data_IF_833855894358
#
_entry.id   IF_833855894358
#
_cell.length_a   1.000
_cell.length_b   1.000
_cell.length_c   1.000
_cell.angle_alpha   90.00
_cell.angle_beta   90.00
_cell.angle_gamma   90.00
#
_symmetry.space_group_name_H-M   'P 1'
#
loop_
_entity.id
_entity.type
_entity.pdbx_description
1 polymer ?
#
# COMPACT_ATOMS: atom_id res chain seq x y z
N UNK A 1 8.45 -27.79 18.52
CA UNK A 1 7.82 -26.31 18.00
C UNK A 1 7.67 -27.16 16.77
N UNK A 2 5.95 -27.06 16.49
CA UNK A 2 5.44 -26.76 15.14
C UNK A 2 5.81 -26.08 14.45
N UNK A 3 6.11 -25.97 12.96
CA UNK A 3 5.91 -24.76 12.37
C UNK A 3 4.60 -24.41 11.71
N UNK A 4 4.29 -23.37 11.96
CA UNK A 4 3.13 -22.97 11.37
C UNK A 4 3.11 -22.82 9.99
N UNK A 5 2.55 -23.83 8.95
CA UNK A 5 2.32 -24.00 7.32
C UNK A 5 1.49 -22.36 7.46
N UNK A 6 1.93 -21.72 6.58
CA UNK A 6 1.21 -20.37 5.92
C UNK A 6 0.75 -21.08 4.54
N UNK A 7 -0.16 -20.75 4.34
CA UNK A 7 -0.76 -21.09 2.57
C UNK A 7 -0.39 -19.37 1.70
N UNK A 8 -0.44 -19.44 1.01
CA UNK A 8 -0.37 -18.21 -0.25
C UNK A 8 -1.25 -17.51 -0.25
N UNK A 9 -2.33 -18.04 0.22
CA UNK A 9 -3.89 -17.20 0.35
C UNK A 9 -3.57 -16.46 1.97
N UNK A 10 -3.11 -17.02 3.13
CA UNK A 10 -2.91 -16.19 3.90
C UNK A 10 -1.65 -15.35 3.66
N UNK A 11 -0.93 -15.63 3.03
CA UNK A 11 0.07 -14.45 2.81
C UNK A 11 -0.42 -13.16 1.55
N UNK A 12 -1.18 -13.96 0.60
CA UNK A 12 -1.49 -12.49 -0.04
C UNK A 12 -2.74 -11.73 1.08
N UNK A 13 -3.52 -12.68 1.86
CA UNK A 13 -4.75 -11.78 2.61
C UNK A 13 -4.32 -10.69 3.43
N UNK A 14 -2.43 -11.18 4.47
CA UNK A 14 -2.32 -9.92 4.78
C UNK A 14 -1.89 -9.12 4.28
N UNK A 15 -1.04 -9.34 2.82
CA UNK A 15 -0.72 -8.38 2.21
C UNK A 15 -1.74 -7.50 1.77
N UNK A 16 -2.59 -7.93 1.13
CA UNK A 16 -4.07 -6.85 1.23
C UNK A 16 -4.38 -6.20 2.27
N UNK A 17 -4.40 -6.84 3.46
CA UNK A 17 -4.65 -6.24 4.45
C UNK A 17 -4.03 -5.02 5.25
N UNK A 18 -2.65 -5.41 4.78
CA UNK A 18 -1.60 -4.30 4.99
C UNK A 18 -1.95 -3.10 4.05
N UNK A 19 -2.05 -3.03 2.84
CA UNK A 19 -1.92 -2.20 1.42
C UNK A 19 -3.39 -1.46 1.65
N UNK A 20 -4.59 -2.41 2.27
CA UNK A 20 -5.68 -1.67 2.42
C UNK A 20 -5.76 -0.03 3.83
N UNK A 21 -4.71 -0.69 4.58
CA UNK A 21 -4.67 -0.13 5.78
C UNK A 21 -4.02 1.28 5.84
N UNK A 22 -2.90 0.97 4.40
CA UNK A 22 -1.94 1.85 3.91
C UNK A 22 -2.82 2.81 3.43
N UNK A 23 -4.09 2.53 2.12
CA UNK A 23 -4.45 3.18 1.39
C UNK A 23 -5.32 4.17 2.07
N UNK A 24 -5.93 4.02 3.59
CA UNK A 24 -6.67 4.30 4.71
C UNK A 24 -6.16 5.42 5.44
N UNK A 25 -4.87 5.29 5.82
CA UNK A 25 -4.05 5.96 6.50
C UNK A 25 -3.72 7.38 5.42
N UNK A 26 -2.68 7.09 4.29
CA UNK A 26 -2.41 7.95 3.23
C UNK A 26 -3.43 9.05 3.17
N UNK A 27 -4.50 8.30 3.09
CA UNK A 27 -5.95 9.27 2.92
C UNK A 27 -6.45 10.34 4.30
N UNK A 28 -5.97 9.72 4.65
CA UNK A 28 -6.47 10.21 6.66
C UNK A 28 -5.60 11.86 6.35
N UNK A 29 -3.90 10.98 5.97
CA UNK A 29 -2.93 11.91 6.24
C UNK A 29 -3.07 12.77 4.92
N UNK A 30 -3.53 12.92 4.09
CA UNK A 30 -3.86 13.73 2.75
C UNK A 30 -5.22 14.89 3.09
N UNK A 31 -5.89 14.24 3.78
CA UNK A 31 -6.99 14.86 4.47
C UNK A 31 -6.99 15.58 5.57
N UNK A 32 -5.78 15.73 5.89
CA UNK A 32 -5.14 16.81 7.29
C UNK A 32 -4.60 17.68 6.56
N UNK A 33 -4.14 17.65 5.18
CA UNK A 33 -3.62 18.84 4.52
C UNK A 33 -3.91 19.65 3.71
N UNK A 34 -5.15 18.68 3.19
CA UNK A 34 -6.28 19.14 1.85
C UNK A 34 -7.35 18.85 2.57
N UNK A 35 -8.31 19.91 2.42
CA UNK A 35 -9.73 19.37 2.97
C UNK A 35 -10.22 18.56 1.59
N UNK A 36 -10.86 17.85 2.14
CA UNK A 36 -12.16 17.24 0.47
C UNK A 36 -11.55 16.54 0.06
N UNK A 37 -10.26 15.91 0.08
CA UNK A 37 -10.00 14.50 -1.22
C UNK A 37 -10.59 13.24 -0.97
N UNK A 38 -10.66 13.15 -2.12
CA UNK A 38 -11.23 11.52 -2.48
C UNK A 38 -10.05 10.48 -2.26
N UNK A 39 -11.21 9.06 -2.30
CA UNK A 39 -9.81 8.03 -2.60
C UNK A 39 -8.81 8.35 -4.07
N UNK A 40 -9.65 8.81 -4.95
CA UNK A 40 -9.44 8.79 -6.53
C UNK A 40 -7.87 9.94 -6.75
N UNK A 41 -8.13 11.26 -5.79
CA UNK A 41 -7.04 12.10 -6.05
C UNK A 41 -5.73 11.70 -5.21
N UNK A 42 -5.76 10.62 -4.22
CA UNK A 42 -4.12 10.33 -4.14
C UNK A 42 -3.78 9.01 -5.35
N UNK A 43 -4.38 9.15 -5.91
CA UNK A 43 -3.68 8.36 -7.00
C UNK A 43 -2.66 9.33 -8.06
N UNK A 44 -3.06 10.42 -7.87
CA UNK A 44 -2.09 11.59 -8.63
C UNK A 44 -2.10 12.68 -7.52
N UNK A 45 -0.87 12.20 -6.59
CA UNK A 45 -0.91 13.22 -5.18
C UNK A 45 -0.17 14.44 -5.92
N UNK A 46 0.51 14.39 -6.89
CA UNK A 46 1.31 15.43 -7.52
C UNK A 46 0.23 16.84 -8.03
N UNK A 47 -0.90 16.75 -8.18
CA UNK A 47 -1.69 17.91 -8.49
C UNK A 47 -2.05 18.45 -7.50
N UNK A 48 -1.66 17.87 -6.06
CA UNK A 48 -1.83 18.91 -4.50
C UNK A 48 -0.80 19.62 -4.33
N UNK A 49 -0.15 20.62 -4.77
CA UNK A 49 1.41 21.00 -4.08
C UNK A 49 1.75 20.20 -2.63
N UNK A 50 0.48 20.91 -1.90
CA UNK A 50 0.45 20.54 -0.61
C UNK A 50 0.91 19.09 0.26
N UNK A 51 0.51 18.34 -0.78
CA UNK A 51 1.17 16.75 -0.72
C UNK A 51 2.39 16.67 -1.10
N UNK A 52 2.83 17.14 -2.17
CA UNK A 52 4.66 16.88 -2.90
C UNK A 52 5.34 17.54 -1.92
N UNK A 53 4.92 18.69 -1.49
CA UNK A 53 5.88 19.09 -0.36
C UNK A 53 5.98 18.53 1.06
N UNK A 54 4.74 17.65 1.16
CA UNK A 54 5.07 17.07 2.80
C UNK A 54 5.59 15.96 3.25
N UNK A 55 6.72 15.99 3.94
CA UNK A 55 7.90 14.92 3.68
C UNK A 55 7.26 13.63 4.91
N UNK A 56 6.50 13.70 5.49
CA UNK A 56 5.51 12.78 5.87
C UNK A 56 4.63 12.39 5.19
N UNK A 57 3.60 12.52 4.42
CA UNK A 57 3.13 12.38 2.91
C UNK A 57 4.02 11.50 2.35
N UNK A 58 5.18 12.08 1.30
CA UNK A 58 5.51 11.33 0.96
C UNK A 58 6.04 9.69 1.25
N UNK A 59 6.78 10.01 2.59
CA UNK A 59 7.04 8.95 3.15
C UNK A 59 6.20 7.29 2.98
N UNK A 60 4.89 8.04 3.52
CA UNK A 60 3.96 6.97 3.87
C UNK A 60 3.49 6.51 2.10
N UNK A 61 3.43 7.35 1.35
CA UNK A 61 2.88 7.03 -0.17
C UNK A 61 4.29 5.78 -0.43
N UNK A 62 5.46 6.28 -0.18
CA UNK A 62 6.55 5.37 -0.23
C UNK A 62 6.29 3.62 0.12
N UNK A 63 5.91 3.72 1.28
CA UNK A 63 5.19 2.85 1.82
C UNK A 63 4.47 1.96 1.25
N UNK A 64 3.16 2.10 0.77
CA UNK A 64 2.53 2.62 0.28
C UNK A 64 2.64 1.59 -1.48
N UNK A 65 3.83 2.25 -2.08
CA UNK A 65 4.51 1.50 -3.36
C UNK A 65 4.79 0.52 -3.11
N UNK A 66 5.97 0.27 -2.10
CA UNK A 66 6.84 -0.65 -1.49
C UNK A 66 5.76 -1.80 -1.36
N UNK A 67 4.60 -1.91 -0.36
CA UNK A 67 4.10 -2.77 -0.53
C UNK A 67 3.33 -3.44 -1.92
N UNK A 68 3.03 -2.75 -2.60
CA UNK A 68 2.36 -3.10 -3.65
C UNK A 68 3.89 -3.73 -5.11
N UNK A 69 4.69 -3.12 -4.35
CA UNK A 69 5.75 -4.35 -5.31
C UNK A 69 6.27 -5.29 -4.78
N UNK A 70 6.26 -5.36 -2.84
CA UNK A 70 5.51 -6.99 -2.95
C UNK A 70 4.69 -7.74 -3.29
N UNK A 71 3.84 -7.27 -3.35
CA UNK A 71 2.64 -7.92 -3.93
C UNK A 71 2.98 -8.74 -5.39
N UNK A 72 3.60 -7.51 -6.57
CA UNK A 72 3.90 -7.98 -7.78
C UNK A 72 5.12 -8.95 -7.70
N UNK A 73 6.07 -8.91 -6.62
CA UNK A 73 7.37 -10.10 -6.21
C UNK A 73 6.87 -11.10 -6.23
N UNK A 74 5.14 -10.70 -5.03
CA UNK A 74 5.23 -12.41 -4.23
C UNK A 74 4.30 -13.20 -5.78
N UNK A 75 3.34 -12.25 -6.13
CA UNK A 75 2.15 -13.02 -7.14
C UNK A 75 2.88 -13.78 -8.03
N UNK A 76 4.68 -12.88 -8.81
CA UNK A 76 5.45 -13.83 -9.62
C UNK A 76 5.88 -15.19 -9.03
N UNK A 77 6.50 -15.27 -7.62
CA UNK A 77 6.83 -16.67 -6.93
C UNK A 77 5.86 -17.30 -6.70
N UNK A 78 4.84 -16.84 -6.68
CA UNK A 78 3.55 -18.24 -6.54
C UNK A 78 3.17 -18.42 -8.09
N UNK A 79 2.90 -17.85 -9.06
CA UNK A 79 3.13 -18.69 -10.28
C UNK A 79 4.59 -19.80 -10.82
N UNK A 80 5.82 -18.84 -10.53
CA UNK A 80 6.45 -19.97 -10.67
C UNK A 80 6.80 -21.30 -9.81
N UNK A 81 5.78 -21.06 -8.46
CA UNK A 81 5.98 -22.15 -8.00
C UNK A 81 4.58 -23.28 -8.12
N UNK A 82 3.89 -22.87 -8.74
CA UNK A 82 2.89 -23.39 -9.53
C UNK A 82 3.27 -24.20 -10.73
N UNK A 83 4.47 -24.16 -11.43
CA UNK A 83 4.97 -25.15 -12.39
C UNK A 83 5.88 -25.79 -12.03
#
# INVERSE_FOLDING_TARGET
MGFLKVSWKQVEKCLDEMIEYQQKNLLAQARQLVEGLTSEDILQPNDFPALEINPYFRYEEGVLAGLQSARIALSALKKEASH
#
